data_IF_150885222786
#
_entry.id   IF_150885222786
#
_cell.length_a   1.000
_cell.length_b   1.000
_cell.length_c   1.000
_cell.angle_alpha   90.00
_cell.angle_beta   90.00
_cell.angle_gamma   90.00
#
_symmetry.space_group_name_H-M   'P 1'
#
loop_
_entity.id
_entity.type
_entity.pdbx_description
1 polymer ?
#
# COMPACT_ATOMS: atom_id res chain seq x y z
N UNK A 1 20.42 9.68 -8.88
CA UNK A 1 19.54 10.42 -7.49
C UNK A 1 18.50 9.71 -6.91
N UNK A 2 18.58 9.01 -5.93
CA UNK A 2 17.13 8.08 -5.27
C UNK A 2 16.54 9.23 -5.08
N UNK A 3 15.40 9.44 -5.26
CA UNK A 3 13.95 9.81 -4.38
C UNK A 3 13.67 9.25 -3.06
N UNK A 4 13.60 9.72 -1.74
CA UNK A 4 13.57 9.16 -0.61
C UNK A 4 12.63 10.22 -0.23
N UNK A 5 11.53 9.33 0.35
CA UNK A 5 10.16 9.99 1.42
C UNK A 5 10.78 8.62 2.80
N UNK A 6 10.68 9.86 3.73
CA UNK A 6 11.05 10.12 5.26
C UNK A 6 9.53 10.06 5.83
N UNK A 7 8.89 9.52 7.04
CA UNK A 7 7.51 10.25 7.41
C UNK A 7 6.96 8.88 8.80
N UNK A 8 6.02 8.89 8.55
CA UNK A 8 5.17 8.34 9.81
C UNK A 8 4.07 7.45 9.08
N UNK A 9 4.10 6.31 9.65
CA UNK A 9 3.35 5.25 8.80
C UNK A 9 1.68 5.24 9.61
N UNK A 10 0.76 5.78 8.90
CA UNK A 10 -0.58 6.16 9.22
C UNK A 10 -1.24 4.48 9.33
N UNK A 11 -1.10 3.84 8.11
CA UNK A 11 -1.86 2.68 8.16
C UNK A 11 -1.01 2.05 7.20
N UNK A 12 -0.80 0.78 7.27
CA UNK A 12 -0.19 -0.48 6.27
C UNK A 12 -1.08 -1.41 6.58
N UNK A 13 -1.43 -2.04 5.37
CA UNK A 13 -2.30 -3.97 4.81
C UNK A 13 -1.82 -4.42 3.44
N UNK A 14 -2.00 -5.16 3.56
CA UNK A 14 -1.74 -6.10 2.47
C UNK A 14 -3.36 -5.82 1.31
N UNK A 15 -2.66 -6.07 -0.06
CA UNK A 15 -4.12 -5.78 -1.12
C UNK A 15 -4.09 -6.40 -2.26
N UNK A 16 -4.51 -7.61 -2.30
CA UNK A 16 -4.64 -8.05 -3.48
C UNK A 16 -5.97 -8.47 -4.39
N UNK A 17 -5.96 -8.90 -5.20
CA UNK A 17 -6.94 -9.73 -6.10
C UNK A 17 -6.91 -10.65 -7.03
N UNK A 18 -8.26 -10.80 -7.94
CA UNK A 18 -7.63 -11.51 -9.29
C UNK A 18 -8.26 -10.81 -10.15
N UNK A 19 -7.64 -10.35 -11.54
CA UNK A 19 -7.92 -9.66 -12.46
C UNK A 19 -8.94 -10.71 -13.02
N UNK A 20 -10.54 -9.90 -13.07
CA UNK A 20 -11.55 -10.57 -13.62
C UNK A 20 -11.55 -10.59 -15.21
N UNK A 21 -10.75 -9.71 -16.15
CA UNK A 21 -11.11 -9.59 -17.52
C UNK A 21 -9.52 -9.41 -18.28
N UNK A 22 -9.66 -9.51 -19.51
CA UNK A 22 -8.34 -9.54 -20.47
C UNK A 22 -7.77 -10.36 -20.23
N UNK A 23 -6.22 -10.51 -21.31
CA UNK A 23 -5.37 -11.07 -21.49
C UNK A 23 -4.49 -12.38 -20.33
N UNK A 24 -4.58 -11.43 -19.00
CA UNK A 24 -4.19 -12.18 -17.93
C UNK A 24 -5.43 -12.26 -16.98
N UNK A 25 -6.64 -12.37 -17.48
CA UNK A 25 -7.72 -13.13 -16.36
C UNK A 25 -7.26 -14.23 -15.53
N UNK A 26 -7.55 -13.97 -14.27
CA UNK A 26 -7.22 -15.13 -13.47
C UNK A 26 -5.76 -15.27 -12.55
N UNK A 27 -5.10 -14.14 -13.35
CA UNK A 27 -3.70 -13.71 -12.42
C UNK A 27 -4.25 -13.22 -11.18
N UNK A 28 -3.26 -13.66 -10.32
CA UNK A 28 -3.87 -12.88 -8.72
C UNK A 28 -2.59 -11.62 -8.78
N UNK A 29 -2.77 -10.43 -8.23
CA UNK A 29 -2.00 -9.66 -7.99
C UNK A 29 -2.25 -9.00 -6.58
N UNK A 30 -1.22 -8.43 -5.93
CA UNK A 30 -0.51 -8.34 -4.87
C UNK A 30 0.31 -7.09 -4.17
N UNK A 31 -0.22 -6.39 -3.24
CA UNK A 31 0.78 -5.06 -3.23
C UNK A 31 0.42 -4.50 -1.49
N UNK A 32 1.53 -4.03 -0.70
CA UNK A 32 1.27 -3.19 0.31
C UNK A 32 0.62 -1.97 0.07
N UNK A 33 -0.25 -1.79 0.88
CA UNK A 33 -0.32 -0.68 0.93
C UNK A 33 -0.23 0.02 1.96
N UNK A 34 0.65 1.19 1.67
CA UNK A 34 1.42 2.16 2.95
C UNK A 34 0.66 3.33 3.03
N UNK A 35 0.45 4.50 3.92
CA UNK A 35 0.45 5.79 4.47
C UNK A 35 1.35 6.30 5.16
N UNK A 36 1.54 7.43 4.28
CA UNK A 36 2.84 7.86 4.99
C UNK A 36 2.81 9.07 5.30
N UNK A 37 2.72 9.88 6.21
CA UNK A 37 3.03 11.09 6.69
C UNK A 37 4.11 11.35 6.77
N UNK A 38 4.51 12.47 5.87
CA UNK A 38 5.69 13.49 5.57
C UNK A 38 5.23 14.76 6.83
N UNK A 39 6.16 14.08 7.97
CA UNK A 39 6.24 15.54 9.37
C UNK A 39 6.50 16.74 8.47
N UNK A 40 7.61 17.23 7.32
CA UNK A 40 8.15 18.17 7.01
C UNK A 40 6.92 19.22 6.22
N UNK A 41 6.24 18.47 5.84
CA UNK A 41 4.98 19.35 4.91
C UNK A 41 3.58 18.85 5.12
N UNK A 42 3.38 17.73 6.19
CA UNK A 42 2.07 17.56 6.91
C UNK A 42 1.57 16.79 5.59
N UNK A 43 2.27 16.24 4.56
CA UNK A 43 1.13 15.90 3.46
C UNK A 43 1.61 14.09 3.58
N UNK A 44 0.25 13.47 3.43
CA UNK A 44 0.03 11.89 3.35
C UNK A 44 0.21 11.24 1.62
N UNK A 45 1.14 10.55 1.72
CA UNK A 45 1.31 9.81 0.72
C UNK A 45 1.26 8.43 0.26
N UNK A 46 0.14 8.10 -0.45
CA UNK A 46 -0.07 6.52 -0.45
C UNK A 46 0.63 6.23 -1.74
N UNK A 47 1.47 5.11 -0.95
CA UNK A 47 2.42 4.49 -1.52
C UNK A 47 2.15 2.74 -1.41
N UNK A 48 2.63 2.30 -2.57
CA UNK A 48 2.77 0.57 -2.68
C UNK A 48 4.08 -0.07 -2.91
N UNK A 49 3.83 -0.70 -1.95
CA UNK A 49 5.31 -1.96 -2.59
C UNK A 49 5.07 -3.38 -3.18
N UNK A 50 5.27 -3.80 -4.14
CA UNK A 50 4.72 -4.68 -5.13
C UNK A 50 4.94 -5.77 -4.72
N UNK A 51 4.21 -6.50 -4.61
CA UNK A 51 4.79 -8.46 -4.25
C UNK A 51 5.81 -8.86 -4.75
N UNK A 52 6.16 -8.20 -5.81
CA UNK A 52 7.25 -8.98 -6.56
C UNK A 52 8.75 -8.06 -6.11
N UNK A 53 8.70 -7.33 -5.38
CA UNK A 53 9.83 -6.53 -4.72
C UNK A 53 10.45 -7.97 -3.87
N UNK A 54 11.85 -7.66 -3.60
CA UNK A 54 12.56 -8.65 -3.02
C UNK A 54 11.63 -8.66 -1.33
N UNK A 55 11.58 -7.00 -0.79
CA UNK A 55 11.33 -7.10 0.45
C UNK A 55 10.31 -7.55 0.96
N UNK A 56 9.66 -7.57 -0.14
CA UNK A 56 7.73 -7.78 0.29
C UNK A 56 7.04 -9.46 1.22
N UNK A 57 8.34 -10.27 0.73
CA UNK A 57 8.28 -11.97 1.49
C UNK A 57 8.71 -12.01 2.72
N UNK A 58 9.46 -10.37 3.10
CA UNK A 58 10.06 -10.02 4.43
C UNK A 58 8.77 -9.40 5.36
N UNK A 59 8.07 -8.99 4.84
CA UNK A 59 6.81 -7.68 5.93
C UNK A 59 5.81 -8.99 5.74
N UNK A 60 5.47 -9.73 4.84
CA UNK A 60 4.06 -10.44 4.68
C UNK A 60 4.25 -11.76 4.61
N UNK A 61 3.59 -12.53 5.42
CA UNK A 61 3.03 -13.68 5.47
C UNK A 61 2.19 -14.48 4.37
N UNK A 62 2.50 -15.41 3.59
CA UNK A 62 1.46 -16.25 2.72
C UNK A 62 1.07 -17.10 3.09
N UNK A 63 -0.28 -17.10 2.88
CA UNK A 63 -0.92 -18.67 3.26
C UNK A 63 -1.94 -18.85 2.28
N UNK A 64 -2.14 -20.03 2.07
CA UNK A 64 -3.04 -20.62 0.74
C UNK A 64 -4.72 -20.00 1.54
N UNK A 65 -5.68 -20.11 0.82
CA UNK A 65 -7.46 -19.46 1.23
C UNK A 65 -7.94 -19.67 -0.30
N UNK A 66 -8.86 -19.24 0.65
CA UNK A 66 -10.27 -18.89 -0.42
C UNK A 66 -11.04 -17.71 -0.37
N UNK A 67 -11.40 -16.90 -1.61
CA UNK A 67 -12.03 -15.78 -1.58
C UNK A 67 -13.48 -15.80 -1.30
N UNK A 68 -14.13 -15.08 -1.64
CA UNK A 68 -15.39 -14.63 -1.57
C UNK A 68 -16.48 -15.58 -2.59
N UNK A 69 -15.82 -15.84 -3.64
CA UNK A 69 -16.07 -16.36 -4.61
C UNK A 69 -16.25 -18.44 -4.60
N UNK A 70 -15.11 -18.70 -3.57
CA UNK A 70 -14.79 -19.85 -3.10
C UNK A 70 -13.48 -20.69 -4.50
N UNK A 71 -12.56 -19.40 -4.84
CA UNK A 71 -11.62 -19.72 -5.39
C UNK A 71 -10.39 -19.26 -4.59
N UNK A 72 -9.24 -20.48 -4.99
CA UNK A 72 -8.13 -20.69 -4.41
C UNK A 72 -7.35 -19.70 -4.51
N UNK A 73 -6.70 -18.85 -3.45
CA UNK A 73 -6.28 -17.34 -3.54
C UNK A 73 -5.24 -17.62 -2.36
N UNK A 74 -3.98 -16.67 -2.50
CA UNK A 74 -3.29 -16.37 -1.22
C UNK A 74 -4.04 -15.13 -1.00
N UNK A 75 -3.81 -15.55 0.76
CA UNK A 75 -4.04 -14.68 1.94
C UNK A 75 -2.46 -13.70 2.20
N UNK A 76 -2.44 -12.94 2.16
CA UNK A 76 -1.55 -12.41 2.42
C UNK A 76 -1.74 -10.93 3.62
N UNK A 77 -0.94 -11.69 5.02
CA UNK A 77 -1.22 -11.12 6.38
C UNK A 77 0.17 -10.37 6.73
N UNK A 78 0.49 -8.94 7.19
CA UNK A 78 1.28 -8.00 7.99
C UNK A 78 2.01 -9.43 9.13
N UNK A 79 3.39 -9.39 8.66
CA UNK A 79 4.48 -9.83 10.33
C UNK A 79 4.22 -9.13 11.23
N UNK A 80 4.58 -7.85 11.02
CA UNK A 80 4.25 -7.07 12.00
C UNK A 80 3.65 -5.98 11.83
N UNK A 81 3.32 -5.24 12.74
CA UNK A 81 2.61 -4.28 12.86
C UNK A 81 3.54 -2.84 12.78
N UNK A 82 3.23 -1.99 11.38
CA UNK A 82 4.22 -0.69 11.42
C UNK A 82 3.27 0.40 11.67
N UNK A 83 1.84 0.81 11.94
CA UNK A 83 1.85 1.56 12.20
C UNK A 83 2.33 2.26 13.13
N UNK A 84 2.52 3.91 13.23
CA UNK A 84 2.91 4.69 13.93
C UNK A 84 4.60 4.60 13.85
N UNK A 85 5.33 3.68 13.02
CA UNK A 85 6.41 4.12 13.13
C UNK A 85 7.04 4.79 11.79
N UNK A 86 7.91 5.51 12.87
CA UNK A 86 9.00 6.25 11.57
C UNK A 86 9.86 5.59 10.71
N UNK A 87 9.30 5.71 9.24
CA UNK A 87 9.92 5.10 7.76
C UNK A 87 10.62 5.55 7.17
N UNK A 88 11.71 4.89 6.47
CA UNK A 88 12.16 6.11 5.23
C UNK A 88 12.14 4.86 4.34
N UNK A 89 11.69 5.53 2.88
CA UNK A 89 11.41 4.75 1.71
C UNK A 89 12.47 5.27 0.34
N UNK A 90 12.09 4.35 -0.56
CA UNK A 90 12.82 5.13 -1.49
C UNK A 90 11.88 4.88 -3.01
N UNK A 91 11.62 6.02 -3.61
CA UNK A 91 10.77 6.09 -4.22
C UNK A 91 10.98 5.62 -5.63
N UNK A 92 9.88 4.88 -6.48
CA UNK A 92 10.59 4.15 -7.70
C UNK A 92 9.57 4.95 -8.50
N UNK A 93 8.61 5.05 -8.77
CA UNK A 93 7.79 5.81 -9.64
C UNK A 93 6.81 6.33 -9.25
N UNK A 94 6.22 7.47 -10.31
CA UNK A 94 4.68 7.54 -9.61
C UNK A 94 3.68 7.93 -10.80
N UNK A 95 2.50 7.23 -10.37
CA UNK A 95 1.44 7.57 -11.54
C UNK A 95 0.10 7.92 -11.14
N UNK A 96 -0.49 8.43 -11.74
CA UNK A 96 -1.77 9.34 -11.61
C UNK A 96 -2.87 8.40 -12.40
N UNK A 97 -4.03 7.17 -12.01
CA UNK A 97 -5.16 7.30 -12.17
C UNK A 97 -6.70 7.39 -12.30
N UNK A 98 -7.32 7.56 -12.93
CA UNK A 98 -8.53 7.85 -12.80
C UNK A 98 -9.74 6.85 -12.00
N UNK A 99 -10.28 7.67 -10.79
CA UNK A 99 -11.29 6.10 -10.65
C UNK A 99 -12.47 6.91 -9.96
N UNK A 100 -13.57 6.74 -10.43
CA UNK A 100 -14.91 6.73 -10.49
C UNK A 100 -15.48 6.59 -8.35
N UNK A 101 -15.56 7.06 -7.80
CA UNK A 101 -15.98 7.34 -6.28
C UNK A 101 -17.26 7.94 -6.20
N UNK A 102 -18.31 6.38 -5.92
CA UNK A 102 -19.75 7.33 -5.16
C UNK A 102 -19.53 7.48 -3.65
N UNK A 103 -20.12 9.02 -4.06
CA UNK A 103 -20.75 9.18 -2.52
C UNK A 103 -21.80 8.98 -1.67
N UNK A 104 -21.39 8.03 -0.41
CA UNK A 104 -22.38 6.98 0.13
C UNK A 104 -23.22 7.36 0.76
N UNK A 105 -23.31 9.41 0.83
CA UNK A 105 -24.05 10.03 1.64
C UNK A 105 -25.43 10.10 0.38
N UNK A 106 -25.01 10.61 -0.91
CA UNK A 106 -25.73 10.91 -1.97
C UNK A 106 -25.81 10.41 -3.25
N UNK A 107 -25.37 9.05 -3.22
CA UNK A 107 -25.37 8.17 -4.83
C UNK A 107 -25.23 9.06 -5.77
N UNK A 108 -24.27 9.88 -5.24
CA UNK A 108 -23.54 10.95 -6.75
C UNK A 108 -22.01 10.11 -6.89
N UNK A 109 -21.56 9.68 -8.41
CA UNK A 109 -20.38 9.51 -8.67
C UNK A 109 -19.51 10.64 -9.10
N UNK A 110 -18.77 10.31 -8.51
CA UNK A 110 -17.59 11.45 -9.05
C UNK A 110 -16.34 11.18 -9.10
N UNK A 111 -15.64 11.47 -10.66
CA UNK A 111 -14.35 11.00 -11.04
C UNK A 111 -13.19 11.88 -10.41
N UNK A 112 -12.07 11.30 -9.23
CA UNK A 112 -11.24 11.51 -8.81
C UNK A 112 -10.07 11.19 -9.09
N UNK A 113 -8.78 11.70 -9.78
CA UNK A 113 -7.63 11.40 -9.57
C UNK A 113 -6.23 10.31 -8.25
N UNK A 114 -6.24 9.58 -8.68
CA UNK A 114 -5.82 8.90 -7.86
C UNK A 114 -4.02 8.55 -8.40
N UNK A 115 -3.56 9.73 -7.23
CA UNK A 115 -1.84 9.28 -7.17
C UNK A 115 -1.56 8.24 -6.55
N UNK A 116 -0.55 7.41 -7.21
CA UNK A 116 -0.15 6.16 -6.44
C UNK A 116 1.46 5.85 -6.83
N UNK A 117 2.05 6.05 -5.42
CA UNK A 117 3.54 6.03 -5.30
C UNK A 117 4.56 4.92 -4.85
N UNK A 118 4.99 4.33 -6.31
CA UNK A 118 5.16 3.14 -6.28
C UNK A 118 6.84 3.15 -5.24
N UNK A 119 6.92 2.71 -3.97
CA UNK A 119 8.35 2.46 -3.38
C UNK A 119 8.76 1.21 -2.77
N UNK A 120 10.24 1.13 -2.78
CA UNK A 120 10.97 0.11 -2.13
C UNK A 120 11.82 0.05 -0.82
N UNK A 121 12.81 -0.37 -0.40
CA UNK A 121 13.50 -0.65 0.69
C UNK A 121 13.09 0.66 1.85
N UNK A 122 11.59 -0.13 2.04
CA UNK A 122 11.31 0.08 3.40
C UNK A 122 12.01 -0.04 5.03
N UNK A 123 12.17 0.75 5.33
CA UNK A 123 13.56 0.69 6.39
C UNK A 123 12.07 1.48 7.87
N UNK A 124 11.92 0.13 8.83
CA UNK A 124 11.92 0.82 10.09
C UNK A 124 12.68 1.33 10.79
N UNK A 125 12.21 3.00 11.27
CA UNK A 125 13.36 3.31 11.83
C UNK A 125 12.91 3.64 13.56
N UNK A 126 12.20 2.60 13.79
CA UNK A 126 11.17 2.71 14.99
C UNK A 126 9.99 3.26 15.55
N UNK A 127 9.66 3.17 16.76
CA UNK A 127 8.18 4.20 16.63
C UNK A 127 8.31 5.77 16.30
N UNK A 128 7.51 6.40 16.34
CA UNK A 128 7.64 7.91 16.49
C UNK A 128 7.47 8.01 17.63
N UNK A 129 8.98 8.28 18.62
CA UNK A 129 8.93 8.73 19.88
C UNK A 129 7.80 10.01 19.90
N UNK A 130 6.78 10.08 20.91
CA UNK A 130 6.43 11.33 21.15
C UNK A 130 6.98 12.49 21.10
N UNK A 131 7.57 13.36 20.79
CA UNK A 131 7.99 14.34 20.99
C UNK A 131 7.58 15.23 22.47
N UNK A 132 6.95 14.49 23.15
CA UNK A 132 6.24 15.07 24.76
C UNK A 132 7.78 15.32 25.60
N UNK A 133 8.36 16.14 25.50
CA UNK A 133 9.24 16.47 26.61
C UNK A 133 9.14 18.20 26.03
#
# INVERSE_FOLDING_TARGET
MALVLTGVINGIRPVGGVIEAGSRAGEQWHFLSIEITDPRYGRVYSCQLRSNDRQYKELVDIKPGKDDKGRDVEIHTLKKELADHKVKVTFVSQSAGEREIEDKSTGEKRTILQVRTQVTNLRDLGLSEDDDE
#
